data_IF_415426772869
#
_entry.id   IF_415426772869
#
_cell.length_a   1.000
_cell.length_b   1.000
_cell.length_c   1.000
_cell.angle_alpha   90.00
_cell.angle_beta   90.00
_cell.angle_gamma   90.00
#
_symmetry.space_group_name_H-M   'P 1'
#
loop_
_entity.id
_entity.type
_entity.pdbx_description
1 polymer ?
#
# COMPACT_ATOMS: atom_id res chain seq x y z
N UNK A 1 11.76 -22.73 10.90
CA UNK A 1 12.61 -21.42 10.07
C UNK A 1 12.24 -20.09 11.04
N UNK A 2 11.35 -19.85 11.12
CA UNK A 2 10.33 -18.79 12.63
C UNK A 2 11.36 -18.43 13.78
N UNK A 3 11.06 -19.75 14.76
CA UNK A 3 11.67 -20.43 15.62
C UNK A 3 13.36 -19.80 15.85
N UNK A 4 13.79 -20.18 14.72
CA UNK A 4 15.55 -19.93 14.07
C UNK A 4 15.69 -18.41 14.29
N UNK A 5 14.99 -17.70 13.59
CA UNK A 5 14.79 -15.90 13.16
C UNK A 5 14.84 -15.62 14.51
N UNK A 6 13.38 -16.03 15.23
CA UNK A 6 13.13 -14.97 16.48
C UNK A 6 14.21 -15.24 17.33
N UNK A 7 14.91 -16.41 17.75
CA UNK A 7 15.72 -16.72 18.93
C UNK A 7 17.23 -15.47 18.06
N UNK A 8 17.82 -15.92 16.63
CA UNK A 8 17.95 -14.91 16.17
C UNK A 8 18.09 -13.41 16.34
N UNK A 9 16.98 -12.79 16.34
CA UNK A 9 16.16 -11.95 16.36
C UNK A 9 16.64 -11.46 17.54
N UNK A 10 16.47 -12.21 18.95
CA UNK A 10 16.81 -11.72 20.44
C UNK A 10 18.09 -11.62 20.86
N UNK A 11 18.75 -12.65 20.48
CA UNK A 11 20.50 -12.28 20.20
C UNK A 11 20.77 -11.45 19.89
N UNK A 12 20.66 -10.58 18.66
CA UNK A 12 21.04 -9.92 17.70
C UNK A 12 20.18 -8.64 17.36
N UNK A 13 19.76 -7.33 18.21
CA UNK A 13 18.81 -7.13 18.26
C UNK A 13 18.86 -5.97 17.15
N UNK A 14 19.92 -5.87 16.73
CA UNK A 14 20.30 -4.38 16.30
C UNK A 14 20.62 -5.16 14.44
N UNK A 15 20.13 -6.27 13.91
CA UNK A 15 20.11 -6.47 13.02
C UNK A 15 18.89 -5.99 12.04
N UNK A 16 18.85 -5.56 11.02
CA UNK A 16 17.80 -5.03 10.54
C UNK A 16 16.95 -6.08 9.52
N UNK A 17 17.90 -7.11 9.20
CA UNK A 17 17.75 -8.07 7.95
C UNK A 17 16.91 -9.17 8.68
N UNK A 18 17.13 -9.88 9.82
CA UNK A 18 16.61 -10.51 10.76
C UNK A 18 14.89 -10.23 10.85
N UNK A 19 14.75 -8.55 11.31
CA UNK A 19 13.48 -8.45 11.50
C UNK A 19 12.52 -7.64 10.03
N UNK A 20 13.58 -7.80 9.20
CA UNK A 20 12.95 -7.71 7.79
C UNK A 20 12.69 -8.98 7.13
N UNK A 21 12.84 -10.13 7.39
CA UNK A 21 12.87 -11.53 6.63
C UNK A 21 11.67 -11.93 7.87
N UNK A 22 11.98 -12.17 9.03
CA UNK A 22 10.59 -12.14 10.30
C UNK A 22 9.44 -11.54 9.36
N UNK A 23 9.04 -10.06 9.57
CA UNK A 23 7.95 -9.29 9.06
C UNK A 23 7.75 -10.07 7.70
N UNK A 24 8.50 -10.57 6.72
CA UNK A 24 7.88 -11.06 5.51
C UNK A 24 7.33 -12.87 5.94
N UNK A 25 7.78 -13.26 7.08
CA UNK A 25 7.90 -14.51 7.73
C UNK A 25 5.90 -14.73 8.36
N UNK A 26 5.83 -13.36 8.86
CA UNK A 26 4.67 -13.20 9.87
C UNK A 26 3.87 -12.82 8.85
N UNK A 27 3.72 -12.34 7.71
CA UNK A 27 2.99 -11.92 6.87
C UNK A 27 2.58 -12.76 6.55
N UNK A 28 3.03 -13.89 5.61
CA UNK A 28 2.67 -15.46 5.46
C UNK A 28 1.28 -16.30 5.90
N UNK A 29 2.39 -16.08 7.52
CA UNK A 29 1.27 -16.83 8.29
C UNK A 29 -0.11 -16.19 9.06
N UNK A 30 0.26 -14.76 8.35
CA UNK A 30 -1.44 -13.61 8.88
C UNK A 30 -1.19 -12.90 10.54
N UNK A 31 0.17 -13.28 11.20
CA UNK A 31 0.40 -12.60 12.04
C UNK A 31 0.63 -11.08 12.36
N UNK A 32 -0.64 -10.11 12.45
CA UNK A 32 0.10 -9.01 12.32
C UNK A 32 0.37 -8.15 13.65
N UNK A 33 0.12 -8.94 14.82
CA UNK A 33 0.97 -8.18 15.95
C UNK A 33 2.08 -7.93 16.05
N UNK A 34 2.72 -9.43 15.43
CA UNK A 34 4.44 -9.34 15.61
C UNK A 34 4.52 -8.65 14.42
N UNK A 35 4.16 -8.39 13.07
CA UNK A 35 4.65 -7.44 12.12
C UNK A 35 4.50 -5.91 12.41
N UNK A 36 3.70 -5.27 13.53
CA UNK A 36 3.69 -4.37 13.69
C UNK A 36 4.58 -4.20 14.85
N UNK A 37 5.15 -4.86 15.93
CA UNK A 37 5.80 -4.67 16.59
C UNK A 37 7.58 -4.87 16.08
N UNK A 38 7.50 -5.84 15.27
CA UNK A 38 9.19 -5.76 14.32
C UNK A 38 9.07 -4.58 13.29
N UNK A 39 8.14 -3.88 12.88
CA UNK A 39 8.56 -2.79 12.05
C UNK A 39 8.64 -1.43 12.66
N UNK A 40 7.84 -1.64 14.19
CA UNK A 40 8.37 -0.52 15.02
C UNK A 40 9.95 -0.27 15.57
N UNK A 41 9.86 -1.89 16.05
CA UNK A 41 12.08 -2.13 16.31
C UNK A 41 12.45 -1.76 15.03
N UNK A 42 12.04 -1.72 13.82
CA UNK A 42 12.73 -1.29 12.63
C UNK A 42 12.97 0.37 12.52
N UNK A 43 12.40 0.89 13.34
CA UNK A 43 12.25 2.36 13.05
C UNK A 43 12.15 3.11 11.72
N UNK A 44 11.72 2.28 11.14
CA UNK A 44 11.75 3.16 9.86
C UNK A 44 10.43 4.73 9.52
N UNK A 45 10.91 5.28 9.36
CA UNK A 45 10.52 6.80 9.53
C UNK A 45 10.78 7.60 8.08
N UNK A 46 10.10 8.67 7.95
CA UNK A 46 10.46 9.05 6.85
C UNK A 46 9.93 8.84 5.17
N UNK A 47 11.46 8.90 4.62
CA UNK A 47 11.46 8.63 2.98
C UNK A 47 11.64 6.62 2.96
N UNK A 48 12.04 6.45 4.09
CA UNK A 48 11.74 5.23 4.00
C UNK A 48 10.70 4.11 4.17
N UNK A 49 9.75 4.96 4.38
CA UNK A 49 8.41 4.73 4.53
C UNK A 49 7.69 4.58 3.10
N UNK A 50 8.26 5.03 1.77
CA UNK A 50 7.70 5.13 1.26
C UNK A 50 8.62 4.04 0.24
N UNK A 51 9.67 3.72 0.64
CA UNK A 51 10.73 2.48 -0.01
C UNK A 51 10.32 1.26 0.55
N UNK A 52 9.96 1.28 1.84
CA UNK A 52 9.69 0.18 2.41
C UNK A 52 8.25 -0.25 3.48
N UNK A 53 7.13 0.47 3.60
CA UNK A 53 6.18 0.72 3.70
C UNK A 53 5.05 -0.55 2.98
N UNK A 54 5.58 -0.93 2.30
CA UNK A 54 5.22 -2.27 1.43
C UNK A 54 5.16 -3.45 2.12
N UNK A 55 5.99 -3.47 3.32
CA UNK A 55 5.81 -4.21 4.22
C UNK A 55 4.58 -4.72 5.10
N UNK A 56 4.07 -3.48 5.59
CA UNK A 56 2.40 -3.65 6.34
C UNK A 56 1.79 -3.40 5.11
N UNK A 57 1.83 -3.13 3.90
CA UNK A 57 0.69 -2.72 3.47
C UNK A 57 0.30 -4.02 1.83
N UNK A 58 -1.07 -4.71 2.32
CA UNK A 58 -1.86 -4.28 2.87
C UNK A 58 -2.32 -4.98 3.66
N UNK A 59 -1.45 -5.42 4.67
CA UNK A 59 -1.82 -6.66 6.05
C UNK A 59 -2.82 -6.61 7.06
N UNK A 60 -2.97 -5.40 7.11
CA UNK A 60 -4.27 -5.08 8.03
C UNK A 60 -5.39 -5.55 7.61
N UNK A 61 -5.76 -4.97 5.77
CA UNK A 61 -7.22 -5.90 5.15
C UNK A 61 -7.20 -7.06 5.49
N UNK A 62 -5.90 -7.76 5.27
CA UNK A 62 -5.72 -9.22 4.53
C UNK A 62 -5.52 -10.39 5.65
N UNK A 63 -5.23 -10.19 6.76
CA UNK A 63 -5.08 -10.75 7.77
C UNK A 63 -6.37 -11.04 8.73
N UNK A 64 -6.96 -12.14 7.64
CA UNK A 64 -8.52 -12.60 8.59
C UNK A 64 -8.74 -13.75 8.30
N UNK A 65 -7.84 -14.69 7.73
CA UNK A 65 -8.25 -16.00 7.56
C UNK A 65 -8.16 -17.34 8.68
N UNK A 66 -7.42 -17.01 10.16
CA UNK A 66 -7.16 -16.91 11.44
C UNK A 66 -7.96 -16.95 12.51
N UNK A 67 -8.47 -15.68 12.58
CA UNK A 67 -9.03 -15.02 13.58
C UNK A 67 -10.89 -15.19 13.45
N UNK A 68 -10.80 -16.53 14.13
CA UNK A 68 -12.00 -16.42 14.11
C UNK A 68 -13.29 -15.99 14.92
N UNK A 69 -12.10 -15.19 15.94
CA UNK A 69 -13.00 -14.72 17.13
C UNK A 69 -13.11 -13.54 17.67
N UNK A 70 -14.20 -12.94 17.69
CA UNK A 70 -14.41 -11.61 18.60
C UNK A 70 -14.39 -10.44 17.84
N UNK A 71 -15.85 -9.80 17.50
CA UNK A 71 -15.92 -8.17 17.11
C UNK A 71 -14.61 -7.30 17.71
N UNK A 72 -14.03 -7.58 18.98
CA UNK A 72 -13.24 -6.59 19.26
C UNK A 72 -11.65 -6.67 18.69
N UNK A 73 -11.45 -8.28 18.47
CA UNK A 73 -10.35 -8.03 17.26
C UNK A 73 -10.10 -8.40 16.31
N UNK A 74 -11.32 -8.02 15.91
CA UNK A 74 -11.70 -7.01 14.28
C UNK A 74 -11.43 -5.73 14.54
N UNK A 75 -12.66 -5.06 15.13
CA UNK A 75 -11.97 -3.81 15.52
C UNK A 75 -10.76 -3.05 15.79
N UNK A 76 -9.63 -3.77 16.81
CA UNK A 76 -8.63 -3.48 17.28
C UNK A 76 -7.68 -3.90 15.89
N UNK A 77 -7.91 -4.28 15.17
CA UNK A 77 -7.30 -4.77 13.60
C UNK A 77 -7.24 -3.44 12.60
N UNK A 78 -8.27 -3.12 12.28
CA UNK A 78 -8.66 -1.81 11.58
C UNK A 78 -8.09 -0.57 12.21
N UNK A 79 -8.62 -0.52 13.30
CA UNK A 79 -7.64 0.67 14.15
C UNK A 79 -6.08 0.43 13.49
N UNK A 80 -5.58 -0.44 13.79
CA UNK A 80 -3.91 -0.51 13.45
C UNK A 80 -3.99 -0.35 12.47
N UNK A 81 -4.67 -0.38 10.92
CA UNK A 81 -4.48 -0.20 10.38
C UNK A 81 -5.04 1.83 9.35
N UNK A 82 -5.65 1.92 10.17
CA UNK A 82 -5.86 3.02 10.33
C UNK A 82 -4.70 3.55 10.95
N UNK A 83 -4.15 4.04 11.86
CA UNK A 83 -3.33 4.34 12.44
C UNK A 83 -1.92 4.12 11.51
N UNK A 84 -1.58 2.91 11.14
CA UNK A 84 -0.53 3.27 9.94
C UNK A 84 -0.76 4.13 9.09
N UNK A 85 -1.97 3.58 8.20
CA UNK A 85 -2.46 4.73 6.91
C UNK A 85 -1.75 6.05 6.93
N UNK A 86 -2.88 6.68 8.32
CA UNK A 86 -3.02 7.94 8.44
C UNK A 86 -0.90 8.11 8.90
N UNK A 87 -0.02 7.51 9.28
CA UNK A 87 0.96 7.92 9.12
C UNK A 87 2.19 7.87 8.23
N UNK A 88 1.54 6.97 7.00
CA UNK A 88 1.87 6.94 6.04
C UNK A 88 1.68 8.19 4.92
N UNK A 89 0.31 8.83 5.12
CA UNK A 89 -0.39 10.07 4.45
C UNK A 89 0.45 10.64 5.00
N UNK A 90 0.60 11.42 6.71
CA UNK A 90 1.67 12.27 7.16
C UNK A 90 2.96 12.94 6.64
N UNK A 91 3.71 11.64 6.51
CA UNK A 91 4.71 11.48 5.66
C UNK A 91 4.74 11.94 4.57
N UNK A 92 3.92 11.64 3.33
CA UNK A 92 3.95 12.31 2.24
C UNK A 92 3.93 14.21 2.66
N UNK A 93 2.44 14.25 3.24
CA UNK A 93 2.20 15.90 2.88
C UNK A 93 3.19 16.58 3.83
N UNK A 94 4.24 16.24 4.96
CA UNK A 94 5.47 16.57 5.61
C UNK A 94 6.36 16.51 4.40
N UNK A 95 6.64 15.38 3.71
CA UNK A 95 7.62 15.37 2.41
C UNK A 95 7.04 16.95 1.90
N UNK A 96 6.34 16.85 1.35
CA UNK A 96 6.19 18.17 0.50
C UNK A 96 6.32 19.49 0.54
N UNK A 97 6.03 19.41 2.10
CA UNK A 97 6.02 21.10 3.00
C UNK A 97 7.78 21.03 3.18
N UNK A 98 8.47 20.14 3.36
CA UNK A 98 9.96 20.04 3.95
C UNK A 98 10.81 20.24 2.39
N UNK A 99 10.27 19.91 1.19
CA UNK A 99 10.94 20.00 0.03
C UNK A 99 10.34 21.42 -0.75
N UNK A 100 9.38 22.13 -0.26
CA UNK A 100 8.62 23.40 -0.74
C UNK A 100 10.04 24.42 0.10
N UNK A 101 10.09 23.92 1.39
CA UNK A 101 10.68 25.09 2.12
C UNK A 101 12.21 24.71 1.37
N UNK A 102 13.22 23.36 1.54
CA UNK A 102 13.89 23.05 0.33
C UNK A 102 14.72 23.84 -0.42
N UNK A 103 13.27 24.22 -1.42
CA UNK A 103 13.73 24.42 -2.31
C UNK A 103 13.39 26.07 -2.34
N UNK A 104 12.76 26.97 -1.30
CA UNK A 104 12.70 28.34 -0.99
C UNK A 104 13.92 28.73 -0.58
N UNK A 105 14.49 27.65 -0.18
CA UNK A 105 16.45 28.04 0.77
C UNK A 105 16.89 27.89 -0.60
N UNK A 106 17.09 27.28 -1.28
CA UNK A 106 17.95 26.74 -2.43
C UNK A 106 18.23 27.83 -3.01
N UNK A 107 16.76 28.60 -3.78
CA UNK A 107 17.04 29.81 -4.24
C UNK A 107 17.37 30.92 -3.67
N UNK A 108 17.12 31.21 -2.13
CA UNK A 108 17.36 32.16 -1.48
C UNK A 108 19.18 32.11 -1.16
N UNK A 109 19.72 30.89 -1.18
CA UNK A 109 21.01 30.82 -1.02
C UNK A 109 21.84 30.45 -1.80
N UNK A 110 21.54 30.91 -3.13
CA UNK A 110 21.91 30.73 -4.23
C UNK A 110 22.39 29.35 -4.89
N UNK A 111 22.23 28.44 -4.27
CA UNK A 111 22.38 27.00 -4.20
C UNK A 111 21.56 26.15 -5.18
N UNK A 112 21.40 26.70 -6.50
CA UNK A 112 20.47 26.53 -8.15
C UNK A 112 21.28 25.38 -8.66
N UNK A 113 22.14 24.68 -8.22
CA UNK A 113 22.36 22.98 -8.38
C UNK A 113 22.04 22.32 -7.83
N UNK A 114 21.41 22.25 -6.46
CA UNK A 114 20.29 21.29 -5.62
C UNK A 114 18.85 21.29 -6.22
N UNK A 115 18.24 22.49 -7.08
CA UNK A 115 16.94 22.96 -7.31
C UNK A 115 16.77 21.41 -7.66
N UNK A 116 17.24 21.29 -9.04
CA UNK A 116 16.95 20.19 -10.05
C UNK A 116 16.35 18.89 -9.15
N UNK A 117 17.48 18.93 -8.09
CA UNK A 117 16.88 17.12 -7.50
C UNK A 117 15.86 17.46 -6.41
N UNK A 118 15.81 18.95 -6.08
CA UNK A 118 15.11 19.09 -5.83
C UNK A 118 13.68 18.75 -5.84
N UNK A 119 13.11 18.90 -7.59
CA UNK A 119 12.24 19.20 -8.21
C UNK A 119 11.68 17.97 -8.46
N UNK A 120 12.81 16.74 -8.97
CA UNK A 120 12.48 15.72 -9.03
C UNK A 120 12.48 14.76 -8.42
N UNK A 121 13.06 15.03 -6.59
CA UNK A 121 12.17 14.47 -5.76
C UNK A 121 10.85 14.94 -5.28
N UNK A 122 10.48 16.00 -5.18
CA UNK A 122 8.78 16.39 -4.88
C UNK A 122 8.10 15.44 -5.81
N UNK A 123 8.30 15.69 -7.65
CA UNK A 123 7.82 14.96 -8.51
C UNK A 123 7.96 13.44 -8.45
N UNK A 124 9.29 12.95 -7.53
CA UNK A 124 8.92 11.49 -7.54
C UNK A 124 7.90 11.10 -6.02
N UNK A 125 8.07 11.96 -5.17
CA UNK A 125 7.25 11.60 -4.18
C UNK A 125 5.51 11.84 -4.30
N UNK A 126 5.32 12.71 -5.19
CA UNK A 126 3.92 13.18 -5.33
C UNK A 126 3.23 12.13 -6.13
N UNK A 127 4.09 11.55 -7.08
CA UNK A 127 4.06 10.62 -8.03
C UNK A 127 4.17 9.38 -7.51
N UNK A 128 4.36 8.96 -6.57
CA UNK A 128 4.24 7.44 -5.67
C UNK A 128 3.41 6.98 -5.02
N UNK A 129 3.01 5.46 -6.04
CA UNK A 129 2.09 4.45 -6.05
C UNK A 129 1.83 4.20 -4.64
N UNK A 130 2.62 4.18 -3.61
CA UNK A 130 2.56 3.70 -2.23
C UNK A 130 2.15 4.83 -1.27
N UNK A 131 2.01 6.52 -1.83
CA UNK A 131 1.36 7.66 -1.45
C UNK A 131 -0.42 7.62 -2.05
N UNK A 132 -0.30 7.51 -3.00
CA UNK A 132 -1.76 6.71 -3.67
C UNK A 132 -2.23 5.98 -2.89
N UNK A 133 -1.89 4.77 -3.13
CA UNK A 133 -2.38 3.61 -2.28
C UNK A 133 -2.58 3.87 -0.18
N UNK A 134 -1.70 3.97 0.23
CA UNK A 134 -1.78 4.62 1.55
C UNK A 134 -3.01 5.85 1.97
N UNK A 135 -3.23 6.75 1.04
CA UNK A 135 -4.47 7.26 0.87
C UNK A 135 -5.84 6.65 1.11
N UNK A 136 -5.89 6.32 -0.22
CA UNK A 136 -7.11 5.32 -0.71
C UNK A 136 -7.44 4.11 0.81
N UNK A 137 -6.44 3.93 0.99
CA UNK A 137 -6.96 2.35 2.02
C UNK A 137 -7.51 3.30 3.66
N UNK A 138 -6.45 4.36 3.82
CA UNK A 138 -6.96 5.49 4.66
C UNK A 138 -8.26 6.24 4.66
N UNK A 139 -8.91 6.52 3.46
CA UNK A 139 -10.03 6.45 3.15
C UNK A 139 -10.95 5.32 3.28
N UNK A 140 -10.87 4.91 2.90
CA UNK A 140 -11.31 3.17 3.09
C UNK A 140 -12.02 2.58 4.42
N UNK A 141 -10.89 2.78 5.14
CA UNK A 141 -10.53 2.04 6.40
C UNK A 141 -11.32 3.16 7.14
N UNK A 142 -11.13 4.47 7.17
CA UNK A 142 -11.97 5.40 8.09
C UNK A 142 -13.13 5.47 8.21
N UNK A 143 -13.84 5.40 6.89
CA UNK A 143 -15.00 5.68 6.31
C UNK A 143 -15.86 4.84 6.95
N UNK A 144 -15.11 3.66 6.95
CA UNK A 144 -15.96 2.31 7.05
C UNK A 144 -16.16 1.73 8.95
N UNK A 145 -14.56 2.05 9.70
CA UNK A 145 -14.49 1.84 10.98
C UNK A 145 -14.47 2.84 11.96
N UNK A 146 -14.00 4.34 11.22
CA UNK A 146 -13.69 5.50 12.74
C UNK A 146 -14.91 6.75 12.52
N UNK A 147 -15.21 6.69 10.82
CA UNK A 147 -16.47 7.87 11.28
C UNK A 147 -17.95 7.48 11.38
N UNK A 148 -18.53 7.62 12.62
CA UNK A 148 -19.78 7.09 12.90
C UNK A 148 -20.97 7.88 12.01
N UNK A 149 -20.63 9.46 11.64
CA UNK A 149 -21.62 10.00 10.85
C UNK A 149 -21.39 9.41 9.42
N UNK A 150 -22.38 8.65 8.78
CA UNK A 150 -23.11 8.68 7.60
C UNK A 150 -22.33 9.50 6.91
N UNK A 151 -22.88 10.93 6.90
CA UNK A 151 -22.86 11.74 5.61
C UNK A 151 -21.22 12.25 5.25
N UNK A 152 -20.61 11.91 6.54
CA UNK A 152 -19.06 12.42 6.39
C UNK A 152 -18.39 10.98 6.24
N UNK A 153 -18.17 9.71 6.41
CA UNK A 153 -17.85 8.73 5.95
C UNK A 153 -18.13 8.40 4.68
N UNK A 154 -19.58 8.66 3.59
CA UNK A 154 -19.79 8.91 2.38
C UNK A 154 -18.68 9.73 1.65
N UNK A 155 -18.96 10.87 2.30
CA UNK A 155 -18.15 12.04 1.99
C UNK A 155 -16.21 11.66 1.97
N UNK A 156 -16.03 10.96 2.67
CA UNK A 156 -14.62 10.44 2.75
C UNK A 156 -14.30 9.08 2.06
N UNK A 157 -15.46 8.59 1.62
CA UNK A 157 -15.20 7.39 0.57
C UNK A 157 -15.04 8.03 -1.00
N UNK A 158 -15.80 8.97 -1.06
CA UNK A 158 -15.94 9.62 -2.44
C UNK A 158 -14.63 10.35 -2.85
N UNK A 159 -13.65 10.80 -1.38
CA UNK A 159 -12.54 11.97 -1.71
C UNK A 159 -12.96 12.76 -2.36
N UNK A 160 -11.83 13.14 -2.85
CA UNK A 160 -11.07 14.64 -3.12
C UNK A 160 -11.68 14.68 -4.91
N UNK A 161 -11.84 15.55 -5.61
CA UNK A 161 -12.39 16.08 -6.69
C UNK A 161 -11.18 15.80 -7.50
N UNK A 162 -10.25 15.66 -6.64
CA UNK A 162 -9.12 16.01 -7.88
C UNK A 162 -8.61 14.64 -8.96
N UNK A 163 -8.07 14.47 -10.04
CA UNK A 163 -8.11 13.52 -10.77
C UNK A 163 -6.93 12.96 -10.27
N UNK A 164 -6.42 11.15 -10.10
CA UNK A 164 -5.65 10.95 -10.07
C UNK A 164 -4.76 10.70 -11.42
N UNK A 165 -3.78 10.58 -12.07
CA UNK A 165 -3.30 10.06 -13.42
C UNK A 165 -2.23 8.64 -12.77
N UNK A 166 -3.23 7.68 -12.97
CA UNK A 166 -2.92 6.52 -12.51
C UNK A 166 -1.66 6.00 -13.49
N UNK A 167 -1.38 6.26 -14.32
CA UNK A 167 -0.52 5.98 -15.37
C UNK A 167 0.74 6.57 -15.17
N UNK A 168 0.97 7.72 -14.43
CA UNK A 168 2.33 8.25 -14.20
C UNK A 168 2.40 7.94 -12.79
N UNK A 169 2.32 6.51 -12.13
CA UNK A 169 2.60 6.54 -11.11
C UNK A 169 3.86 6.11 -10.95
N UNK A 170 4.77 6.64 -10.16
CA UNK A 170 6.21 5.74 -10.45
C UNK A 170 6.37 4.46 -8.94
N UNK A 171 6.66 3.36 -9.20
CA UNK A 171 6.92 2.29 -8.11
C UNK A 171 8.24 2.84 -7.01
N UNK A 172 8.17 3.11 -6.28
CA UNK A 172 9.75 3.28 -5.05
C UNK A 172 10.16 2.48 -4.54
N UNK A 173 9.31 1.45 -4.13
CA UNK A 173 9.46 0.23 -3.22
C UNK A 173 10.81 -0.28 -3.37
N UNK A 174 11.67 -0.65 -2.30
CA UNK A 174 12.93 -0.81 -2.30
C UNK A 174 12.55 -3.07 -2.30
N UNK A 175 12.91 -3.34 -3.27
CA UNK A 175 12.52 -4.97 -3.96
C UNK A 175 13.62 -5.61 -3.31
N UNK A 176 14.77 -4.83 -3.01
CA UNK A 176 16.21 -5.61 -2.59
C UNK A 176 16.89 -5.28 -1.44
N UNK A 177 16.10 -4.69 -0.85
CA UNK A 177 16.76 -4.70 0.76
C UNK A 177 16.75 -5.87 1.56
N UNK A 178 16.21 -7.27 1.42
CA UNK A 178 16.66 -8.35 1.67
C UNK A 178 17.81 -9.06 0.49
N UNK A 179 18.62 -9.36 0.67
CA UNK A 179 19.51 -9.86 -0.23
C UNK A 179 19.67 -11.17 -0.90
N UNK A 180 19.18 -11.43 -1.99
CA UNK A 180 19.04 -12.65 -2.40
C UNK A 180 20.50 -13.50 -3.14
N UNK A 181 20.51 -14.64 -2.67
CA UNK A 181 21.86 -15.25 -3.32
C UNK A 181 21.96 -16.41 -4.64
N UNK A 182 20.46 -15.72 -5.42
CA UNK A 182 20.36 -16.24 -6.60
C UNK A 182 21.36 -15.71 -7.83
N UNK A 183 21.33 -16.90 -8.80
CA UNK A 183 21.95 -16.25 -10.36
C UNK A 183 20.50 -14.99 -10.43
N UNK A 184 20.88 -13.96 -11.86
CA UNK A 184 20.34 -13.27 -12.01
C UNK A 184 18.98 -12.14 -11.37
N UNK A 185 19.88 -12.13 -10.03
CA UNK A 185 18.49 -11.06 -9.20
C UNK A 185 18.36 -10.20 -9.54
N UNK A 186 18.51 -9.43 -10.49
CA UNK A 186 18.66 -8.00 -11.00
C UNK A 186 17.64 -8.22 -12.02
N UNK A 187 17.35 -9.19 -13.13
CA UNK A 187 16.75 -9.12 -14.17
C UNK A 187 15.27 -9.73 -13.76
N UNK A 188 15.08 -10.46 -12.47
CA UNK A 188 14.18 -11.31 -11.79
C UNK A 188 13.60 -9.86 -11.06
N UNK A 189 14.28 -9.42 -10.63
CA UNK A 189 13.88 -8.65 -9.50
C UNK A 189 13.09 -7.24 -10.58
N UNK A 190 13.33 -6.57 -11.62
CA UNK A 190 13.23 -5.74 -12.54
C UNK A 190 11.66 -5.95 -13.45
N UNK A 191 11.51 -7.64 -13.72
CA UNK A 191 10.28 -8.35 -14.36
C UNK A 191 9.78 -8.38 -13.12
N UNK A 192 9.61 -8.56 -11.73
CA UNK A 192 8.81 -8.74 -10.73
C UNK A 192 8.13 -7.55 -10.18
N UNK A 193 9.16 -6.45 -10.28
CA UNK A 193 8.69 -5.05 -10.39
C UNK A 193 7.79 -4.66 -10.96
N UNK A 194 7.94 -4.71 -11.95
CA UNK A 194 6.70 -4.20 -13.33
C UNK A 194 5.33 -4.74 -13.03
N UNK A 195 5.47 -6.48 -12.78
CA UNK A 195 4.25 -6.93 -12.82
C UNK A 195 4.00 -6.91 -11.51
N UNK A 196 4.55 -6.62 -10.20
CA UNK A 196 3.81 -5.97 -8.80
C UNK A 196 3.11 -4.46 -8.83
N UNK A 197 4.12 -4.00 -9.45
CA UNK A 197 3.31 -2.05 -9.58
C UNK A 197 2.34 -2.40 -10.48
N UNK A 198 2.04 -3.15 -11.44
CA UNK A 198 0.82 -2.91 -12.19
C UNK A 198 -0.50 -3.77 -11.53
N UNK A 199 -0.17 -4.60 -11.19
CA UNK A 199 -1.40 -5.95 -9.91
C UNK A 199 -1.51 -4.50 -8.52
N UNK A 200 -0.77 -3.83 -8.36
CA UNK A 200 -0.95 -2.91 -7.04
C UNK A 200 -1.45 -1.62 -7.75
N UNK A 201 -1.30 -0.74 -8.36
CA UNK A 201 -1.98 0.46 -9.98
C UNK A 201 -3.36 -0.39 -9.67
N UNK A 202 -3.51 -1.40 -10.51
CA UNK A 202 -4.68 -2.04 -10.86
C UNK A 202 -5.96 -2.08 -9.52
N UNK A 203 -5.04 -2.53 -8.16
CA UNK A 203 -5.93 -2.75 -7.63
C UNK A 203 -6.44 -1.81 -6.54
N UNK A 204 -5.32 -1.00 -6.27
CA UNK A 204 -6.01 0.16 -5.35
C UNK A 204 -6.82 1.40 -6.36
N UNK A 205 -6.67 1.38 -7.87
CA UNK A 205 -7.80 1.98 -8.73
C UNK A 205 -8.70 1.25 -8.62
N UNK A 206 -9.08 -0.18 -8.47
CA UNK A 206 -10.55 -0.58 -8.56
C UNK A 206 -11.11 -0.26 -7.30
N UNK A 207 -10.20 -0.21 -6.15
CA UNK A 207 -10.57 0.63 -4.78
C UNK A 207 -11.18 2.13 -4.54
N UNK A 208 -10.01 2.57 -5.48
CA UNK A 208 -10.76 4.10 -5.43
C UNK A 208 -12.24 4.01 -6.20
N UNK A 209 -12.15 3.72 -7.42
CA UNK A 209 -13.50 3.90 -8.37
C UNK A 209 -14.90 3.08 -7.29
N UNK A 210 -14.20 1.71 -6.56
CA UNK A 210 -15.62 1.51 -5.84
C UNK A 210 -16.06 2.36 -4.74
N UNK A 211 -15.22 2.89 -3.80
CA UNK A 211 -15.13 3.59 -2.79
C UNK A 211 -16.12 5.09 -3.50
N UNK A 212 -15.25 5.64 -4.65
CA UNK A 212 -16.31 6.54 -5.87
C UNK A 212 -17.97 6.85 -5.79
N UNK A 213 -17.67 5.05 -6.38
CA UNK A 213 -19.53 4.97 -6.83
C UNK A 213 -20.36 4.40 -5.42
N UNK A 214 -19.77 4.22 -4.62
CA UNK A 214 -20.60 3.76 -3.11
C UNK A 214 -20.67 5.03 -2.44
N UNK A 215 -19.81 5.96 -2.36
CA UNK A 215 -20.05 7.38 -2.06
C UNK A 215 -20.94 8.15 -2.73
N UNK A 216 -21.09 8.18 -3.95
CA UNK A 216 -22.03 8.81 -4.94
C UNK A 216 -23.29 7.98 -4.76
N UNK A 217 -23.39 6.83 -4.44
CA UNK A 217 -24.79 6.46 -4.13
C UNK A 217 -25.65 6.61 -2.66
N UNK A 218 -24.55 6.99 -2.16
CA UNK A 218 -24.97 7.68 -0.93
C UNK A 218 -25.04 8.74 -0.85
N UNK A 219 -25.40 9.55 -1.82
CA UNK A 219 -25.50 10.89 -1.86
C UNK A 219 -23.88 11.87 -1.13
N UNK A 220 -23.06 11.46 -1.59
CA UNK A 220 -22.13 12.25 -0.68
C UNK A 220 -21.78 13.73 -1.92
N UNK A 221 -21.35 14.79 -1.27
CA UNK A 221 -21.18 16.02 -1.63
C UNK A 221 -22.40 16.18 -2.62
N UNK A 222 -24.16 15.91 -2.50
CA UNK A 222 -25.06 15.75 -3.43
C UNK A 222 -24.85 15.42 -4.32
N UNK A 223 -24.33 14.16 -4.48
CA UNK A 223 -24.28 13.40 -5.70
C UNK A 223 -25.70 13.03 -6.50
N UNK A 224 -25.71 13.10 -7.79
CA UNK A 224 -27.14 12.88 -8.37
C UNK A 224 -26.89 11.30 -9.17
N UNK A 225 -28.20 11.13 -10.05
CA UNK A 225 -27.88 10.10 -10.92
C UNK A 225 -26.79 10.16 -12.26
N UNK A 226 -26.58 11.17 -12.33
CA UNK A 226 -25.68 11.41 -13.32
C UNK A 226 -24.22 10.74 -13.12
N UNK A 227 -24.00 11.53 -11.90
CA UNK A 227 -22.16 11.36 -11.20
C UNK A 227 -21.91 10.12 -10.70
N UNK A 228 -23.49 9.02 -9.97
CA UNK A 228 -23.01 7.97 -9.88
C UNK A 228 -22.88 6.74 -10.90
N UNK A 229 -23.51 7.20 -12.17
CA UNK A 229 -23.48 7.00 -13.23
C UNK A 229 -22.10 6.70 -13.83
N UNK A 230 -21.52 7.96 -14.08
CA UNK A 230 -20.50 7.96 -14.56
C UNK A 230 -19.33 7.50 -13.50
N UNK A 231 -19.31 7.29 -12.00
CA UNK A 231 -18.70 6.51 -11.35
C UNK A 231 -18.40 4.78 -11.44
N UNK A 232 -20.05 4.39 -11.47
CA UNK A 232 -20.41 2.73 -12.01
C UNK A 232 -19.52 2.77 -13.33
N UNK A 233 -20.30 3.87 -14.10
CA UNK A 233 -19.17 3.02 -15.57
C UNK A 233 -17.41 3.04 -15.66
N UNK A 234 -16.85 4.00 -14.57
CA UNK A 234 -15.54 3.69 -14.58
C UNK A 234 -14.81 2.35 -13.60
N UNK A 235 -15.98 2.33 -12.72
CA UNK A 235 -15.89 1.14 -11.84
C UNK A 235 -16.29 -0.11 -12.95
N UNK A 236 -17.19 -0.23 -13.53
CA UNK A 236 -17.15 -1.26 -14.62
C UNK A 236 -16.39 -1.49 -15.53
N UNK A 237 -15.90 -0.52 -15.99
CA UNK A 237 -14.80 -0.66 -16.89
C UNK A 237 -13.28 -1.04 -16.75
N UNK A 238 -13.15 -0.62 -15.65
CA UNK A 238 -11.88 -0.95 -14.92
C UNK A 238 -11.76 -2.50 -14.24
N UNK A 239 -13.06 -2.63 -13.46
CA UNK A 239 -13.43 -4.05 -13.26
C UNK A 239 -13.02 -5.16 -14.28
N UNK A 240 -13.81 -5.05 -15.75
CA UNK A 240 -13.56 -5.93 -16.40
C UNK A 240 -12.24 -5.44 -17.39
N UNK A 241 -11.32 -4.74 -17.33
CA UNK A 241 -10.03 -5.00 -17.10
C UNK A 241 -9.21 -5.61 -16.40
N UNK A 242 -9.73 -5.45 -15.10
CA UNK A 242 -9.02 -6.75 -13.96
C UNK A 242 -9.41 -7.94 -14.22
N UNK A 243 -10.55 -8.34 -14.77
CA UNK A 243 -11.18 -9.73 -14.70
C UNK A 243 -10.15 -10.15 -16.18
N UNK A 244 -10.20 -9.78 -17.48
CA UNK A 244 -9.51 -9.90 -18.50
C UNK A 244 -8.03 -9.99 -17.60
N UNK A 245 -7.68 -9.01 -17.06
CA UNK A 245 -6.12 -9.77 -17.14
C UNK A 245 -5.58 -10.56 -16.00
N UNK A 246 -6.39 -10.94 -15.17
CA UNK A 246 -6.28 -11.48 -13.90
C UNK A 246 -6.99 -12.90 -13.87
N UNK A 247 -7.33 -13.53 -15.06
CA UNK A 247 -8.12 -14.74 -15.14
C UNK A 247 -7.57 -15.89 -14.29
N UNK A 248 -9.39 -16.11 -13.78
CA UNK A 248 -8.74 -17.79 -12.98
C UNK A 248 -8.19 -18.75 -13.51
N UNK A 249 -7.65 -18.82 -14.49
CA UNK A 249 -7.36 -19.89 -15.60
C UNK A 249 -6.06 -19.94 -15.76
N UNK A 250 -5.34 -18.21 -15.73
CA UNK A 250 -4.23 -17.99 -15.75
C UNK A 250 -3.49 -18.38 -14.54
N UNK A 251 -3.63 -19.33 -13.88
CA UNK A 251 -3.17 -20.07 -12.66
C UNK A 251 -1.56 -19.99 -12.08
N UNK A 252 -1.23 -18.64 -12.73
CA UNK A 252 0.19 -18.07 -11.96
C UNK A 252 -0.66 -17.28 -10.42
N UNK A 253 -1.52 -18.18 -9.99
CA UNK A 253 -1.72 -17.57 -8.24
C UNK A 253 0.07 -17.38 -7.97
N UNK A 254 0.16 -15.82 -8.08
CA UNK A 254 1.54 -15.46 -7.29
C UNK A 254 1.39 -15.56 -6.08
N UNK A 255 0.29 -16.02 -4.99
CA UNK A 255 0.67 -16.10 -3.37
C UNK A 255 1.10 -17.27 -3.24
N UNK A 256 2.48 -16.82 -3.16
CA UNK A 256 3.11 -17.28 -1.76
C UNK A 256 3.18 -18.71 -1.57
N UNK A 257 3.02 -19.54 -2.60
CA UNK A 257 3.32 -21.25 -2.34
C UNK A 257 4.06 -22.02 -3.63
N UNK A 258 4.71 -21.66 -4.19
CA UNK A 258 5.17 -22.45 -5.37
C UNK A 258 6.71 -22.77 -4.74
N UNK A 259 7.08 -24.15 -3.83
CA UNK A 259 8.26 -24.11 -3.45
C UNK A 259 9.58 -24.66 -4.61
N UNK A 260 9.02 -24.36 -5.72
CA UNK A 260 9.82 -24.76 -7.23
C UNK A 260 10.54 -23.90 -8.14
N UNK A 261 10.32 -22.38 -7.03
CA UNK A 261 11.43 -21.43 -8.05
C UNK A 261 11.58 -20.27 -7.05
N UNK A 262 12.92 -20.30 -6.36
CA UNK A 262 13.27 -19.00 -5.44
C UNK A 262 12.99 -17.34 -5.49
N UNK A 263 12.07 -17.37 -6.67
CA UNK A 263 11.54 -16.13 -6.74
C UNK A 263 10.65 -15.29 -5.55
N UNK A 264 11.49 -14.84 -4.58
CA UNK A 264 10.68 -13.98 -2.98
C UNK A 264 10.20 -12.57 -3.19
N UNK A 265 9.31 -12.71 -3.57
CA UNK A 265 8.92 -11.14 -4.05
C UNK A 265 7.26 -11.73 -3.77
N UNK A 266 6.54 -11.71 -3.32
CA UNK A 266 5.17 -12.31 -2.98
C UNK A 266 4.85 -11.85 -1.80
N UNK A 267 4.44 -11.02 -0.88
CA UNK A 267 2.74 -10.56 -0.71
C UNK A 267 3.13 -8.87 -1.22
N UNK A 268 2.61 -8.74 -2.11
CA UNK A 268 2.30 -6.99 -2.24
C UNK A 268 0.62 -6.89 -2.46
N UNK A 269 -0.46 -7.75 -2.87
CA UNK A 269 -1.87 -7.09 -3.49
C UNK A 269 -2.49 -8.61 -3.06
N UNK A 270 -3.46 -8.37 -1.94
CA UNK A 270 -4.54 -9.39 -1.69
C UNK A 270 -5.24 -9.44 -2.89
N UNK A 271 -5.32 -10.23 -3.68
CA UNK A 271 -7.07 -10.80 -4.52
C UNK A 271 -7.32 -11.37 -3.33
N UNK A 272 -8.75 -11.01 -3.40
CA UNK A 272 -9.78 -11.81 -2.95
C UNK A 272 -9.98 -12.54 -4.30
N UNK A 273 -9.76 -13.75 -3.73
CA UNK A 273 -10.25 -14.99 -4.63
C UNK A 273 -11.98 -15.11 -4.50
N UNK A 274 -12.70 -15.37 -5.27
CA UNK A 274 -13.86 -15.81 -5.85
C UNK A 274 -14.87 -16.07 -4.51
N UNK A 275 -15.17 -15.68 -3.31
CA UNK A 275 -15.89 -16.22 -2.16
C UNK A 275 -16.20 -14.70 -1.11
N UNK A 276 -16.17 -13.75 -2.18
CA UNK A 276 -16.42 -12.27 -1.12
C UNK A 276 -17.28 -11.51 -2.42
N UNK A 277 -17.91 -11.89 -3.23
CA UNK A 277 -19.05 -11.45 -4.07
C UNK A 277 -20.29 -12.49 -3.29
#
# INVERSE_FOLDING_TARGET
MILLLEWTSNDYPTDPFCKLVLCRAYAHIGCMYRMVALTRALDIKSVQRDTLGYIMFPMPELCGRLDYLTTFIISLRFNVGIVHYTEMVEVYEQAEKEISEALIGAYRNGAFMQVPNLVALADKMKKSAMSVGANELHRYLSALFAIDNLDEALNTLHGSDDTIEWDSLTDNRDLGVIPSFERNVKEDLESLRKITQQEFVDMTRLRHYLSQAVGSAGGAKGAGPQELGADVTLLRVHLEHCRQTYSPDALQVRLCLDSKKTYNVHTAHGIPCNHCL
#
